data_IF_409191712605
#
_entry.id   IF_409191712605
#
_cell.length_a   1.000
_cell.length_b   1.000
_cell.length_c   1.000
_cell.angle_alpha   90.00
_cell.angle_beta   90.00
_cell.angle_gamma   90.00
#
_symmetry.space_group_name_H-M   'P 1'
#
loop_
_entity.id
_entity.type
_entity.pdbx_description
1 polymer ?
#
# COMPACT_ATOMS: atom_id res chain seq x y z
N UNK A 1 -1.34 -8.97 -16.14
CA UNK A 1 -0.34 -7.56 -15.61
C UNK A 1 0.89 -8.34 -15.29
N UNK A 2 2.13 -7.15 -15.74
CA UNK A 2 3.63 -8.03 -15.41
C UNK A 2 4.25 -6.81 -14.14
N UNK A 3 4.79 -7.36 -13.50
CA UNK A 3 6.03 -6.52 -12.41
C UNK A 3 6.94 -6.49 -13.15
N UNK A 4 7.57 -5.31 -13.49
CA UNK A 4 8.63 -4.86 -14.02
C UNK A 4 9.63 -4.31 -12.59
N UNK A 5 10.56 -4.33 -12.54
CA UNK A 5 11.39 -4.14 -11.82
C UNK A 5 12.23 -2.68 -12.60
N UNK A 6 11.89 -2.45 -13.85
CA UNK A 6 12.13 -1.07 -14.45
C UNK A 6 11.56 0.17 -13.85
N UNK A 7 10.29 -0.27 -13.42
CA UNK A 7 9.47 0.80 -12.76
C UNK A 7 9.42 0.99 -10.87
N UNK A 8 10.70 0.43 -10.67
CA UNK A 8 10.77 0.92 -9.35
C UNK A 8 12.22 1.93 -9.27
N UNK A 9 12.04 2.91 -8.93
CA UNK A 9 13.57 3.66 -9.23
C UNK A 9 13.62 4.51 -7.93
N UNK A 10 14.62 5.02 -7.80
CA UNK A 10 14.95 6.04 -6.59
C UNK A 10 15.07 7.80 -7.91
N UNK A 11 14.25 8.22 -7.38
CA UNK A 11 14.37 10.08 -8.33
C UNK A 11 13.77 11.05 -7.25
N UNK A 12 14.28 11.92 -7.49
CA UNK A 12 13.54 13.41 -6.69
C UNK A 12 13.73 13.09 -5.22
N UNK A 13 14.64 12.32 -4.82
CA UNK A 13 14.91 11.65 -3.10
C UNK A 13 13.42 10.94 -3.00
N UNK A 14 12.99 10.81 -4.00
CA UNK A 14 11.22 9.56 -3.83
C UNK A 14 11.62 8.65 -4.17
N UNK A 15 11.33 7.28 -3.62
CA UNK A 15 10.85 6.19 -4.38
C UNK A 15 10.16 6.32 -4.96
N UNK A 16 9.90 5.87 -6.21
CA UNK A 16 8.99 6.07 -7.40
C UNK A 16 8.45 4.88 -8.32
N UNK A 17 7.23 4.35 -7.85
CA UNK A 17 6.66 3.46 -8.35
C UNK A 17 6.07 3.75 -10.02
N UNK A 18 5.71 2.95 -10.72
CA UNK A 18 5.45 3.44 -12.07
C UNK A 18 4.16 2.27 -12.42
N UNK A 19 3.15 2.65 -12.86
CA UNK A 19 1.98 1.73 -13.90
C UNK A 19 2.43 2.88 -15.11
N UNK A 20 3.04 2.04 -16.38
CA UNK A 20 3.30 1.99 -17.41
C UNK A 20 2.09 2.43 -18.32
N UNK A 21 1.78 3.56 -18.92
CA UNK A 21 0.83 3.57 -19.51
C UNK A 21 0.43 2.42 -20.72
N UNK A 22 -1.28 2.34 -20.92
CA UNK A 22 -1.67 0.97 -21.48
C UNK A 22 -2.19 1.63 -22.74
N UNK A 23 -1.45 1.58 -23.92
CA UNK A 23 -2.26 2.42 -25.18
C UNK A 23 -3.06 1.21 -25.71
N UNK A 24 -3.63 1.82 -26.92
CA UNK A 24 -4.74 0.72 -27.76
C UNK A 24 -3.64 -0.49 -28.47
N UNK A 25 -2.48 0.34 -28.74
CA UNK A 25 -0.95 -0.70 -29.53
C UNK A 25 -0.97 -2.15 -28.65
N UNK A 26 -1.15 -1.63 -27.16
CA UNK A 26 -0.64 -2.08 -26.47
C UNK A 26 -1.88 -3.44 -25.94
N UNK A 27 -2.97 -3.16 -26.31
CA UNK A 27 -3.97 -3.49 -26.00
C UNK A 27 -4.26 -5.17 -27.40
N UNK A 28 -4.19 -4.07 -28.84
CA UNK A 28 -4.26 -5.31 -29.36
C UNK A 28 -3.28 -5.77 -29.99
N UNK A 29 -2.21 -5.55 -29.63
CA UNK A 29 -0.94 -6.71 -29.29
C UNK A 29 -0.78 -8.06 -28.13
N UNK A 30 -2.12 -7.84 -27.30
CA UNK A 30 -2.44 -8.85 -26.16
C UNK A 30 -1.23 -8.27 -25.41
N UNK A 31 -1.02 -7.15 -24.90
CA UNK A 31 0.42 -7.29 -23.94
C UNK A 31 -0.20 -7.06 -22.46
N UNK A 32 0.77 -7.58 -21.52
CA UNK A 32 0.63 -7.48 -20.01
C UNK A 32 0.55 -6.17 -19.47
N UNK A 33 -0.06 -5.52 -18.93
CA UNK A 33 -0.01 -4.14 -17.87
C UNK A 33 1.15 -4.02 -17.37
N UNK A 34 2.17 -3.46 -17.61
CA UNK A 34 3.23 -2.97 -16.72
C UNK A 34 3.19 -2.36 -15.50
N UNK A 35 3.37 -2.85 -15.09
CA UNK A 35 2.96 -2.34 -12.88
C UNK A 35 4.18 -2.33 -12.30
N UNK A 36 4.52 -1.85 -10.92
CA UNK A 36 5.67 -1.81 -9.43
C UNK A 36 4.97 -2.29 -8.29
N UNK A 37 5.70 -3.07 -7.81
CA UNK A 37 5.29 -3.19 -6.70
C UNK A 37 6.97 -3.61 -6.03
N UNK A 38 6.72 -3.35 -4.44
CA UNK A 38 7.86 -3.31 -3.49
C UNK A 38 7.25 -4.38 -2.66
N UNK A 39 8.13 -5.33 -1.83
CA UNK A 39 7.74 -5.77 -0.17
C UNK A 39 9.09 -6.12 0.53
N UNK A 40 8.68 -5.60 1.53
CA UNK A 40 9.47 -5.54 2.67
C UNK A 40 10.49 -7.17 2.60
N UNK A 41 11.59 -7.38 2.98
CA UNK A 41 12.07 -8.79 2.78
C UNK A 41 11.78 -9.33 4.56
N UNK A 42 11.93 -8.36 5.66
CA UNK A 42 11.24 -9.05 6.89
C UNK A 42 9.68 -9.16 6.16
N UNK A 43 9.42 -10.91 6.67
CA UNK A 43 7.88 -11.39 6.74
C UNK A 43 7.10 -11.97 7.69
N UNK A 44 7.99 -11.14 9.09
CA UNK A 44 7.23 -11.30 10.63
C UNK A 44 7.17 -10.07 11.26
N UNK A 45 6.73 -9.02 10.39
CA UNK A 45 6.17 -8.14 11.36
C UNK A 45 4.60 -8.41 11.70
N UNK A 46 4.81 -8.53 13.43
CA UNK A 46 3.83 -8.33 13.97
C UNK A 46 2.98 -6.95 14.46
N UNK A 47 1.98 -6.99 15.40
CA UNK A 47 1.28 -5.79 15.38
C UNK A 47 1.98 -4.50 15.58
N UNK A 48 1.36 -3.47 14.99
CA UNK A 48 2.53 -2.19 15.21
C UNK A 48 1.52 -1.26 14.35
N UNK A 49 2.49 -0.29 13.95
CA UNK A 49 2.26 1.07 13.08
C UNK A 49 2.96 1.44 12.33
N UNK A 50 2.09 1.23 10.97
CA UNK A 50 2.96 1.54 9.92
C UNK A 50 2.50 2.77 8.99
N UNK A 51 3.23 3.73 8.55
CA UNK A 51 2.73 4.66 8.35
C UNK A 51 3.96 5.16 6.53
N UNK A 52 3.17 5.56 5.84
CA UNK A 52 4.00 6.15 4.71
C UNK A 52 3.31 7.54 4.39
N UNK A 53 4.16 8.35 3.85
CA UNK A 53 4.45 9.62 3.16
C UNK A 53 4.18 8.99 1.68
N UNK A 54 2.82 9.56 0.76
CA UNK A 54 3.34 9.48 -0.48
C UNK A 54 2.22 10.41 -1.49
N UNK A 55 2.56 10.52 -2.72
CA UNK A 55 1.42 11.10 -3.59
C UNK A 55 1.82 10.50 -5.03
N UNK A 56 0.50 10.98 -5.84
CA UNK A 56 0.11 10.01 -7.47
C UNK A 56 0.68 11.28 -8.20
N UNK A 57 0.96 11.17 -9.29
CA UNK A 57 1.24 12.00 -10.07
C UNK A 57 0.73 10.87 -11.54
N UNK A 58 0.21 11.94 -12.43
CA UNK A 58 -0.32 11.38 -13.82
C UNK A 58 -1.82 10.53 -12.96
N UNK A 59 -2.35 10.38 -12.02
CA UNK A 59 -3.64 9.66 -11.61
C UNK A 59 -4.83 9.83 -12.11
N UNK A 60 -4.73 9.17 -13.47
CA UNK A 60 -5.94 9.65 -13.86
C UNK A 60 -6.10 8.72 -14.87
N UNK A 61 -7.35 8.13 -15.72
CA UNK A 61 -7.44 6.91 -16.30
C UNK A 61 -7.74 5.49 -15.88
N UNK A 62 -7.20 5.18 -14.49
CA UNK A 62 -7.71 4.56 -13.77
C UNK A 62 -6.15 3.81 -13.79
N UNK A 63 -5.97 3.48 -12.47
CA UNK A 63 -4.81 2.55 -11.57
C UNK A 63 -5.33 2.27 -10.09
N UNK A 64 -4.57 1.55 -9.48
CA UNK A 64 -4.97 1.64 -8.11
C UNK A 64 -3.66 1.65 -7.45
N UNK A 65 -2.75 2.60 -6.43
CA UNK A 65 -1.82 2.47 -5.56
C UNK A 65 -2.24 2.22 -4.42
N UNK A 66 -1.70 1.11 -3.93
CA UNK A 66 -1.77 0.44 -2.40
C UNK A 66 -1.17 0.33 -1.95
N UNK A 67 -1.35 0.47 -0.23
CA UNK A 67 0.23 0.61 0.42
C UNK A 67 -0.75 -1.08 1.67
N UNK A 68 0.09 -1.62 1.80
CA UNK A 68 -0.49 -3.32 2.40
C UNK A 68 0.38 -3.73 3.06
N UNK A 69 0.03 -4.35 4.45
CA UNK A 69 0.42 -5.32 5.23
C UNK A 69 -0.98 -6.45 5.29
N UNK A 70 0.40 -7.51 4.83
CA UNK A 70 -0.05 -9.18 4.08
C UNK A 70 0.22 -10.07 4.74
N UNK A 71 -0.31 -10.64 5.56
CA UNK A 71 -0.57 -12.33 6.04
C UNK A 71 -0.88 -13.10 4.54
N UNK A 72 -1.78 -13.25 4.35
CA UNK A 72 -2.60 -14.04 3.32
C UNK A 72 -3.79 -13.73 3.11
N UNK A 73 -4.71 -13.80 1.78
CA UNK A 73 -5.55 -13.14 1.24
C UNK A 73 -7.07 -13.07 2.31
N UNK A 74 -6.93 -14.24 3.45
CA UNK A 74 -7.55 -14.09 4.74
C UNK A 74 -7.46 -12.83 5.82
N UNK A 75 -6.22 -12.17 5.71
CA UNK A 75 -5.60 -12.29 6.75
C UNK A 75 -4.62 -10.59 6.13
N UNK A 76 -5.00 -9.33 5.69
CA UNK A 76 -4.30 -8.27 4.91
C UNK A 76 -5.33 -6.96 5.52
N UNK A 77 -4.61 -5.75 5.49
CA UNK A 77 -4.73 -4.40 5.96
C UNK A 77 -4.44 -3.43 4.88
N UNK A 78 -5.33 -2.68 3.96
CA UNK A 78 -4.92 -2.27 3.16
C UNK A 78 -5.30 -0.44 3.36
N UNK A 79 -4.31 0.48 2.15
CA UNK A 79 -4.64 1.32 2.10
C UNK A 79 -4.77 1.31 0.73
N UNK A 80 -5.60 2.00 -0.02
CA UNK A 80 -6.19 1.63 -1.61
C UNK A 80 -6.39 2.72 -2.35
N UNK A 81 -5.80 3.33 -2.65
CA UNK A 81 -6.23 4.99 -3.67
C UNK A 81 -6.72 4.36 -4.86
N UNK A 82 -7.92 4.30 -5.67
CA UNK A 82 -8.08 4.01 -7.07
C UNK A 82 -8.30 5.30 -7.80
N UNK A 83 -7.80 5.35 -8.87
CA UNK A 83 -7.33 6.99 -9.14
C UNK A 83 -8.95 6.89 -10.52
N UNK A 84 -9.29 8.00 -10.68
CA UNK A 84 -10.14 8.71 -11.61
C UNK A 84 -10.24 7.54 -13.17
N UNK A 85 -11.33 6.68 -13.22
CA UNK A 85 -11.13 5.80 -14.64
C UNK A 85 -12.65 5.77 -14.74
N UNK A 86 -12.97 4.34 -14.80
CA UNK A 86 -14.57 3.85 -15.30
C UNK A 86 -14.37 2.33 -14.37
N UNK A 87 -14.21 2.43 -13.16
CA UNK A 87 -14.56 1.48 -12.32
C UNK A 87 -15.10 1.71 -11.69
N UNK A 88 -16.01 0.27 -10.34
CA UNK A 88 -16.88 0.86 -9.57
C UNK A 88 -16.61 1.69 -8.41
N UNK A 89 -15.50 1.60 -7.93
CA UNK A 89 -15.20 2.25 -6.96
C UNK A 89 -14.57 3.49 -7.05
N UNK A 90 -14.53 3.79 -8.19
CA UNK A 90 -13.52 4.91 -9.15
C UNK A 90 -13.36 6.57 -8.38
N UNK A 91 -12.00 6.25 -8.08
CA UNK A 91 -11.99 8.31 -7.52
C UNK A 91 -12.49 7.85 -5.83
N UNK A 92 -11.49 6.88 -5.59
CA UNK A 92 -11.50 7.24 -3.79
C UNK A 92 -10.65 6.46 -3.26
N UNK A 93 -10.16 6.84 -1.86
CA UNK A 93 -9.51 5.88 -0.79
C UNK A 93 -10.16 5.00 -0.03
N UNK A 94 -9.57 3.62 -0.42
CA UNK A 94 -10.45 2.54 0.08
C UNK A 94 -9.39 2.24 1.35
N UNK A 95 -9.84 1.82 2.76
CA UNK A 95 -9.40 1.41 3.83
C UNK A 95 -10.26 -0.02 4.45
N UNK A 96 -9.73 -0.92 3.90
CA UNK A 96 -10.25 -2.51 3.86
C UNK A 96 -9.23 -3.48 4.65
N UNK A 97 -9.65 -3.78 5.83
CA UNK A 97 -9.75 -4.70 6.23
C UNK A 97 -10.36 -6.61 5.89
N UNK A 98 -9.53 -7.31 5.73
CA UNK A 98 -9.42 -8.60 4.67
C UNK A 98 -10.10 -9.90 5.92
N UNK A 99 -10.88 -10.76 5.49
CA UNK A 99 -11.50 -10.48 4.74
C UNK A 99 -12.53 -9.49 4.44
N UNK A 100 -12.91 -8.82 3.25
CA UNK A 100 -14.12 -8.00 2.72
C UNK A 100 -15.33 -8.51 2.50
N UNK A 101 -15.04 -9.89 2.04
CA UNK A 101 -16.51 -10.85 1.94
C UNK A 101 -16.89 -12.10 2.29
N UNK A 102 -17.90 -11.96 3.17
CA UNK A 102 -18.66 -12.91 3.71
C UNK A 102 -17.92 -14.57 2.24
N UNK A 103 -18.48 -16.12 3.57
CA UNK A 103 -18.45 -17.09 2.04
C UNK A 103 -19.03 -16.94 1.31
N UNK A 104 -20.76 -16.31 0.92
CA UNK A 104 -21.82 -16.16 0.25
C UNK A 104 -21.63 -14.89 -0.78
N UNK A 105 -20.36 -14.50 -0.40
CA UNK A 105 -19.95 -13.36 -1.21
C UNK A 105 -20.72 -11.98 -0.64
N UNK A 106 -21.24 -11.53 0.30
CA UNK A 106 -22.19 -10.44 0.79
C UNK A 106 -20.73 -9.32 1.51
N UNK A 107 -21.07 -8.38 1.24
CA UNK A 107 -19.89 -7.31 2.31
C UNK A 107 -19.87 -7.66 3.59
N UNK A 108 -18.80 -7.50 4.35
CA UNK A 108 -18.82 -7.74 5.68
C UNK A 108 -18.69 -6.43 6.17
N UNK A 109 -19.87 -6.42 6.54
CA UNK A 109 -20.29 -5.17 7.55
C UNK A 109 -18.94 -4.78 8.09
N UNK A 110 -18.63 -3.05 8.01
CA UNK A 110 -17.44 -2.54 8.40
C UNK A 110 -15.86 -2.97 8.00
N UNK A 111 -15.87 -3.57 7.21
CA UNK A 111 -14.90 -4.41 6.42
C UNK A 111 -14.01 -3.13 5.29
N UNK A 112 -14.72 -2.02 4.94
CA UNK A 112 -14.10 -1.30 4.36
C UNK A 112 -15.10 -0.08 4.72
N UNK A 113 -14.08 1.17 4.35
CA UNK A 113 -14.55 2.30 4.19
C UNK A 113 -14.09 3.04 2.96
N UNK A 114 -14.94 3.37 1.75
CA UNK A 114 -14.55 3.93 0.75
C UNK A 114 -14.97 5.42 0.61
N UNK A 115 -14.12 6.62 0.70
CA UNK A 115 -13.83 7.80 0.69
C UNK A 115 -13.59 8.41 -0.88
N UNK A 116 -14.56 9.47 -1.35
CA UNK A 116 -14.28 10.00 -3.09
C UNK A 116 -13.16 11.23 -2.60
N UNK A 117 -12.45 11.06 -3.67
CA UNK A 117 -11.08 12.24 -3.39
C UNK A 117 -11.35 13.20 -4.16
N UNK A 118 -13.02 13.31 -4.06
CA UNK A 118 -12.90 15.01 -4.53
C UNK A 118 -13.32 16.35 -3.33
N UNK A 119 -13.04 15.60 -1.59
CA UNK A 119 -12.64 16.40 -0.92
C UNK A 119 -11.25 17.03 -0.98
N UNK A 120 -11.45 18.18 -1.30
CA UNK A 120 -10.51 19.22 -1.43
C UNK A 120 -8.88 18.59 -0.74
N UNK A 121 -9.16 17.87 0.44
CA UNK A 121 -8.07 17.91 1.52
C UNK A 121 -7.72 15.99 1.43
N UNK A 122 -8.20 15.73 0.09
CA UNK A 122 -8.06 14.25 -0.28
C UNK A 122 -7.51 13.74 -1.96
N UNK A 123 -6.72 15.40 -2.38
CA UNK A 123 -6.45 14.83 -3.13
C UNK A 123 -4.93 13.92 -4.08
N UNK A 124 -5.01 13.18 -4.73
CA UNK A 124 -3.72 12.40 -4.14
C UNK A 124 -2.71 12.80 -5.36
N UNK A 125 -2.69 14.09 -5.76
CA UNK A 125 -1.51 14.92 -6.41
C UNK A 125 -1.13 15.75 -5.38
N UNK A 126 -1.08 15.27 -3.89
CA UNK A 126 -0.35 16.26 -3.04
C UNK A 126 0.04 15.04 -1.73
N UNK A 127 1.21 15.28 -1.38
CA UNK A 127 1.93 14.10 0.08
C UNK A 127 0.77 13.97 0.94
N UNK A 128 -0.12 13.26 1.55
CA UNK A 128 -0.54 12.87 2.80
C UNK A 128 0.85 11.75 2.99
N UNK A 129 0.12 11.99 4.66
CA UNK A 129 0.31 10.50 5.68
C UNK A 129 -0.75 9.82 5.59
N UNK A 130 -0.58 8.44 5.13
CA UNK A 130 -1.54 7.51 5.21
C UNK A 130 -1.11 6.62 5.99
N UNK A 131 -1.40 5.90 7.44
CA UNK A 131 -1.30 5.19 8.28
C UNK A 131 -2.27 4.35 8.50
N UNK A 132 -1.99 3.03 9.54
CA UNK A 132 -2.60 2.32 9.91
C UNK A 132 -1.62 1.42 11.64
N UNK A 133 -2.70 1.55 12.77
CA UNK A 133 -2.08 0.79 13.84
C UNK A 133 -3.02 -0.56 14.05
N UNK A 134 -2.08 -1.47 13.68
CA UNK A 134 -2.80 -2.85 14.22
C UNK A 134 -2.72 -2.73 15.37
N UNK A 135 -3.38 -3.57 16.56
CA UNK A 135 -3.42 -3.93 17.89
C UNK A 135 -4.50 -5.03 18.22
N UNK A 136 -4.12 -6.07 18.81
CA UNK A 136 -4.47 -7.43 19.01
C UNK A 136 -5.84 -7.61 19.54
N UNK A 137 -6.14 -6.20 20.66
CA UNK A 137 -7.59 -5.81 21.42
C UNK A 137 -8.51 -4.72 20.56
N UNK A 138 -7.66 -3.70 19.80
CA UNK A 138 -8.06 -3.03 19.52
C UNK A 138 -8.90 -2.56 18.02
N UNK A 139 -8.05 -3.96 17.17
CA UNK A 139 -8.38 -4.18 15.59
C UNK A 139 -7.54 -3.28 14.87
N UNK A 140 -7.93 -2.58 13.76
CA UNK A 140 -7.28 -1.83 13.14
C UNK A 140 -7.86 -0.14 12.61
N UNK A 141 -6.72 0.61 13.13
CA UNK A 141 -7.40 2.05 13.46
C UNK A 141 -6.52 2.87 12.19
N UNK A 142 -7.57 3.38 10.95
CA UNK A 142 -7.03 4.44 10.04
C UNK A 142 -6.53 5.96 9.96
N UNK A 143 -5.58 5.64 9.47
CA UNK A 143 -5.05 7.59 9.68
C UNK A 143 -5.19 8.43 8.67
N UNK A 144 -5.58 8.91 7.99
CA UNK A 144 -4.81 10.19 7.45
C UNK A 144 -4.72 11.63 7.71
N UNK A 145 -3.36 11.59 7.72
CA UNK A 145 -2.86 13.30 8.12
C UNK A 145 -2.94 13.63 9.26
N UNK A 146 -2.72 12.10 10.29
CA UNK A 146 -2.46 12.22 11.38
C UNK A 146 -4.11 11.88 12.62
N UNK A 147 -5.45 12.20 11.34
CA UNK A 147 -6.31 12.23 11.60
C UNK A 147 -7.26 10.65 12.03
N UNK A 148 -7.70 10.41 12.61
CA UNK A 148 -8.48 8.79 12.69
C UNK A 148 -9.53 8.94 12.05
N UNK A 149 -9.97 7.80 10.34
CA UNK A 149 -10.71 7.95 9.35
C UNK A 149 -11.22 6.90 9.76
N UNK A 150 -11.40 5.88 10.32
CA UNK A 150 -11.79 4.46 10.11
C UNK A 150 -11.50 3.44 11.36
N UNK A 151 -12.15 2.62 11.90
CA UNK A 151 -11.70 1.81 12.84
C UNK A 151 -12.50 0.27 12.61
N UNK A 152 -11.73 -0.49 12.23
CA UNK A 152 -12.40 -2.34 12.24
C UNK A 152 -12.09 -2.73 13.43
N UNK A 153 -12.49 -2.89 14.60
CA UNK A 153 -12.42 -3.50 15.87
C UNK A 153 -12.92 -5.00 15.92
N UNK A 154 -12.48 -5.80 14.33
CA UNK A 154 -12.95 -7.36 14.17
C UNK A 154 -11.17 -7.63 14.79
N UNK A 155 -11.27 -8.99 15.86
CA UNK A 155 -10.31 -9.56 16.43
C UNK A 155 -9.71 -10.07 15.37
N UNK A 156 -8.47 -9.71 15.09
CA UNK A 156 -7.51 -10.04 13.98
C UNK A 156 -6.49 -10.79 14.94
N UNK A 157 -5.91 -12.23 14.62
CA UNK A 157 -5.41 -12.81 15.27
C UNK A 157 -3.76 -12.53 14.94
N UNK A 158 -3.02 -12.69 16.46
CA UNK A 158 -1.42 -12.07 15.89
C UNK A 158 -0.61 -12.74 14.97
N UNK A 159 -1.41 -12.46 13.68
CA UNK A 159 -0.31 -12.75 12.80
C UNK A 159 0.82 -12.08 12.16
N UNK A 160 2.10 -12.94 11.69
CA UNK A 160 3.09 -12.27 11.20
C UNK A 160 3.06 -11.97 9.63
N UNK A 161 3.53 -10.53 9.21
CA UNK A 161 3.09 -10.22 7.98
C UNK A 161 4.82 -9.51 7.39
N UNK A 162 3.82 -8.97 6.16
CA UNK A 162 4.86 -8.35 5.55
C UNK A 162 4.43 -6.86 4.85
N UNK A 163 5.15 -5.67 4.38
CA UNK A 163 4.57 -4.70 4.24
C UNK A 163 5.05 -4.45 2.68
N UNK A 164 3.73 -4.20 2.07
CA UNK A 164 3.72 -3.72 0.38
C UNK A 164 3.43 -3.16 0.08
N UNK A 165 3.49 -2.19 -1.35
CA UNK A 165 3.47 -1.20 -1.84
C UNK A 165 3.51 -1.74 -3.61
N UNK A 166 2.19 -1.17 -4.38
CA UNK A 166 1.60 -1.52 -5.37
C UNK A 166 1.43 -0.28 -6.16
N UNK A 167 1.72 -0.31 -7.40
CA UNK A 167 0.96 0.52 -8.47
C UNK A 167 0.43 -0.48 -9.89
N UNK A 168 -0.64 -0.42 -9.53
CA UNK A 168 -1.24 -1.55 -10.95
C UNK A 168 -2.51 -1.09 -11.50
N UNK A 169 -2.50 -1.59 -12.56
CA UNK A 169 -4.14 -1.33 -13.21
C UNK A 169 -4.41 -2.97 -13.77
N UNK A 170 -5.48 -4.18 -14.02
CA UNK A 170 -5.51 -5.39 -14.32
C UNK A 170 -6.78 -5.58 -15.18
N UNK A 171 -7.68 -4.06 -15.61
CA UNK A 171 -8.86 -4.47 -16.12
C UNK A 171 -10.07 -4.44 -15.43
N UNK A 172 -10.48 -5.04 -14.33
CA UNK A 172 -11.22 -5.28 -13.32
C UNK A 172 -11.63 -4.36 -13.02
N UNK A 173 -13.31 -4.45 -13.73
CA UNK A 173 -14.19 -2.53 -13.29
C UNK A 173 -14.62 -2.87 -12.13
N UNK A 174 -14.62 -3.90 -10.90
CA UNK A 174 -15.03 -3.70 -9.74
C UNK A 174 -13.85 -3.17 -9.48
N UNK A 175 -12.46 -2.76 -8.94
CA UNK A 175 -11.16 -2.32 -8.70
C UNK A 175 -10.61 -1.30 -9.58
N UNK A 176 -9.61 -1.62 -10.40
CA UNK A 176 -8.35 -0.99 -10.97
C UNK A 176 -9.40 -0.16 -12.07
N UNK A 177 -10.20 -0.65 -12.81
CA UNK A 177 -11.19 -0.37 -14.03
C UNK A 177 -9.92 -0.94 -15.28
N UNK A 178 -10.51 0.15 -16.58
CA UNK A 178 -9.28 0.18 -17.36
C UNK A 178 -8.09 0.87 -17.15
N UNK A 179 -6.75 0.13 -17.74
CA UNK A 179 -5.71 0.52 -17.08
C UNK A 179 -5.33 2.02 -17.92
N UNK A 180 -4.91 3.30 -16.92
CA UNK A 180 -4.34 4.34 -17.98
C UNK A 180 -3.45 3.89 -18.89
N UNK A 181 -4.32 5.17 -19.98
CA UNK A 181 -3.03 5.17 -21.39
C UNK A 181 -1.63 6.30 -20.85
N UNK A 182 -1.86 6.73 -19.91
CA UNK A 182 -0.41 7.12 -19.68
C UNK A 182 0.26 7.11 -18.42
N UNK A 183 1.30 7.95 -17.95
CA UNK A 183 2.15 6.72 -16.82
C UNK A 183 1.42 7.20 -15.74
N UNK A 184 1.31 6.34 -14.30
CA UNK A 184 0.81 6.81 -13.44
C UNK A 184 2.35 6.76 -12.40
N UNK A 185 2.28 7.54 -11.12
CA UNK A 185 3.56 7.42 -10.46
C UNK A 185 2.77 7.93 -9.28
N UNK A 186 3.56 6.54 -8.29
CA UNK A 186 3.26 6.42 -6.55
C UNK A 186 5.02 6.96 -6.75
N UNK A 187 4.84 8.45 -5.79
CA UNK A 187 6.34 9.34 -5.44
C UNK A 187 6.50 9.06 -3.73
N UNK A 188 6.82 7.83 -3.23
CA UNK A 188 6.78 7.59 -1.92
C UNK A 188 8.34 8.43 -0.99
N UNK A 189 7.69 9.32 -0.41
CA UNK A 189 8.39 9.94 0.73
C UNK A 189 9.07 9.34 1.48
N UNK A 190 7.98 8.78 2.43
CA UNK A 190 8.96 7.69 4.10
C UNK A 190 8.13 6.86 4.02
N UNK A 191 8.88 5.59 4.24
CA UNK A 191 7.94 4.40 4.77
C UNK A 191 9.29 4.24 6.41
N UNK A 192 7.96 4.73 7.29
CA UNK A 192 8.28 4.09 8.65
C UNK A 192 7.30 3.30 9.10
N UNK A 193 7.80 2.44 9.85
CA UNK A 193 6.70 1.24 10.62
C UNK A 193 7.94 0.47 11.70
N UNK A 194 6.87 0.58 12.60
CA UNK A 194 7.34 0.02 13.90
C UNK A 194 6.58 -0.88 14.89
N UNK A 195 6.76 -2.08 15.01
CA UNK A 195 6.39 -3.47 15.28
C UNK A 195 7.25 -4.18 15.84
N UNK A 196 6.60 -4.92 16.63
CA UNK A 196 7.52 -6.41 17.07
C UNK A 196 7.69 -7.26 16.01
N UNK A 197 8.52 -8.00 16.15
CA UNK A 197 9.05 -8.95 15.09
C UNK A 197 8.71 -10.56 15.94
N UNK A 198 7.85 -11.20 15.44
CA UNK A 198 7.78 -12.77 15.88
C UNK A 198 8.76 -13.63 15.79
N UNK A 199 9.81 -13.72 14.88
CA UNK A 199 10.86 -14.01 15.21
C UNK A 199 11.87 -13.82 16.15
N UNK A 200 12.48 -15.00 16.31
CA UNK A 200 13.74 -14.88 17.09
C UNK A 200 14.91 -14.54 16.40
N UNK A 201 14.75 -13.66 15.61
CA UNK A 201 16.16 -13.41 14.49
C UNK A 201 17.18 -12.40 15.34
N UNK A 202 17.67 -12.63 16.10
CA UNK A 202 18.77 -12.23 17.26
C UNK A 202 18.85 -11.08 16.69
N UNK A 203 19.21 -10.18 17.77
CA UNK A 203 19.83 -8.87 17.66
C UNK A 203 21.13 -8.89 16.70
N UNK A 204 21.69 -9.71 16.49
CA UNK A 204 23.43 -10.38 15.37
C UNK A 204 23.07 -10.18 13.94
N UNK A 205 21.69 -10.35 13.41
CA UNK A 205 21.43 -10.08 12.30
C UNK A 205 21.20 -8.86 11.66
N UNK A 206 20.11 -8.07 12.76
CA UNK A 206 19.76 -6.97 12.68
C UNK A 206 20.72 -5.71 12.53
N UNK A 207 21.73 -6.01 13.78
CA UNK A 207 23.08 -5.03 14.13
C UNK A 207 24.40 -5.48 12.90
N UNK A 208 24.36 -6.41 12.29
CA UNK A 208 24.97 -6.65 11.21
C UNK A 208 24.58 -5.93 10.08
N UNK A 209 23.78 -5.92 9.63
CA UNK A 209 22.85 -5.32 8.40
C UNK A 209 22.63 -3.77 8.80
N UNK A 210 22.58 -3.33 10.09
CA UNK A 210 22.89 -1.79 10.57
C UNK A 210 24.04 -1.36 10.15
N UNK A 211 24.70 -1.94 10.70
CA UNK A 211 26.66 -2.02 10.63
C UNK A 211 26.91 -1.86 9.13
N UNK A 212 26.62 -2.97 8.47
CA UNK A 212 26.89 -2.47 6.96
C UNK A 212 26.31 -1.31 5.73
N UNK A 213 25.40 -1.06 6.29
CA UNK A 213 23.89 0.57 6.39
C UNK A 213 24.71 1.57 7.39
N UNK A 214 26.54 1.67 7.61
CA UNK A 214 27.09 2.72 8.23
C UNK A 214 26.36 2.80 9.96
N UNK A 215 26.12 1.98 10.17
CA UNK A 215 25.56 2.02 12.18
C UNK A 215 25.31 3.31 12.29
N UNK A 216 24.39 3.57 13.66
CA UNK A 216 23.38 4.69 14.03
C UNK A 216 23.97 5.79 13.66
N UNK A 217 23.55 6.92 12.98
CA UNK A 217 23.87 7.74 12.73
C UNK A 217 22.83 8.98 12.13
N UNK A 218 23.16 10.09 11.69
CA UNK A 218 22.30 11.13 11.17
C UNK A 218 21.46 10.60 10.13
N UNK A 219 21.92 9.74 9.16
CA UNK A 219 21.55 9.00 7.35
C UNK A 219 21.23 7.84 7.92
N UNK A 220 21.96 7.28 9.18
CA UNK A 220 20.80 5.74 8.86
C UNK A 220 20.22 5.31 11.06
N UNK A 221 18.87 5.00 11.05
CA UNK A 221 18.53 5.11 12.23
C UNK A 221 18.54 3.64 12.40
N UNK A 222 18.84 3.12 13.84
CA UNK A 222 19.33 1.96 14.04
C UNK A 222 18.35 1.71 15.61
N UNK A 223 17.59 1.18 15.48
CA UNK A 223 16.70 0.84 16.53
C UNK A 223 16.70 -0.15 16.72
N UNK A 224 17.11 -1.44 17.73
CA UNK A 224 16.10 -2.74 18.36
C UNK A 224 15.84 -2.03 20.07
N UNK A 225 14.97 -2.44 20.25
CA UNK A 225 14.65 -1.95 22.25
C UNK A 225 14.06 -3.70 22.42
#
# INVERSE_FOLDING_TARGET
>A
MKYDWTNVELKDNHLVLKQRGFSRDDLSAYRNVSIAGIQSRTLDMVPGTYRTVFRLDGAKGGACSGFFWYHDDKAEIDIEIVTPGDSMVNGTINYTLHPSLAPDGSPIANATLSVPLDDSHLRPDTFHEYRFDYHAQRGVQYYLDGALVHTNARDIATLSGNLQFKLWADGNKWWSGTPSTADVLMNIKSIDAYFNSSGTDTDTAWMRACSAAGGPSSLTICTIQ
#
